data_IF_417244260512
#
_entry.id   IF_417244260512
#
_cell.length_a   1.000
_cell.length_b   1.000
_cell.length_c   1.000
_cell.angle_alpha   90.00
_cell.angle_beta   90.00
_cell.angle_gamma   90.00
#
_symmetry.space_group_name_H-M   'P 1'
#
loop_
_entity.id
_entity.type
_entity.pdbx_description
1 polymer ?
#
# COMPACT_ATOMS: atom_id res chain seq x y z
N UNK A 1 -18.18 18.18 3.54
CA UNK A 1 -16.33 17.98 3.81
C UNK A 1 -15.64 17.30 2.43
N UNK A 2 -16.09 16.35 1.88
CA UNK A 2 -15.69 15.84 0.86
C UNK A 2 -15.59 17.22 -0.39
N UNK A 3 -16.69 17.83 -0.51
CA UNK A 3 -16.35 18.88 -1.19
C UNK A 3 -15.32 20.14 -1.14
N UNK A 4 -15.09 20.42 0.00
CA UNK A 4 -14.42 21.18 0.37
C UNK A 4 -12.57 20.84 -0.49
N UNK A 5 -12.38 19.12 -0.13
CA UNK A 5 -11.44 19.08 -0.69
C UNK A 5 -11.48 18.50 -2.28
N UNK A 6 -12.98 18.74 -2.98
CA UNK A 6 -12.62 19.25 -4.17
C UNK A 6 -12.25 20.74 -4.65
N UNK A 7 -13.02 21.45 -4.14
CA UNK A 7 -12.55 22.38 -4.01
C UNK A 7 -10.78 23.33 -3.82
N UNK A 8 -10.30 22.57 -2.71
CA UNK A 8 -9.13 22.62 -2.88
C UNK A 8 -8.46 21.79 -3.98
N UNK A 9 -8.95 20.64 -4.35
CA UNK A 9 -7.78 19.90 -5.52
C UNK A 9 -8.07 20.99 -7.00
N UNK A 10 -9.45 21.68 -7.14
CA UNK A 10 -9.30 22.81 -8.27
C UNK A 10 -8.01 23.74 -8.18
N UNK A 11 -7.58 23.83 -6.79
CA UNK A 11 -6.34 24.35 -7.32
C UNK A 11 -5.07 24.14 -7.60
N UNK A 12 -5.11 22.37 -7.47
CA UNK A 12 -3.77 21.67 -8.32
C UNK A 12 -3.83 21.08 -9.55
N UNK A 13 -5.19 21.30 -9.67
CA UNK A 13 -5.49 21.34 -11.38
C UNK A 13 -4.46 21.95 -12.57
N UNK A 14 -3.30 21.43 -12.82
CA UNK A 14 -2.31 22.52 -13.56
C UNK A 14 -2.92 21.87 -14.95
N UNK A 15 -2.87 22.70 -15.96
CA UNK A 15 -2.76 22.96 -17.38
C UNK A 15 -1.45 22.12 -17.52
N UNK A 16 -1.32 20.70 -17.97
CA UNK A 16 -0.25 20.25 -18.65
C UNK A 16 0.50 21.09 -19.54
N UNK A 17 1.40 21.55 -19.05
CA UNK A 17 2.42 22.61 -19.89
C UNK A 17 3.40 21.53 -21.02
N UNK A 18 3.41 20.57 -20.38
CA UNK A 18 3.82 19.43 -21.03
C UNK A 18 3.16 18.32 -21.31
N UNK A 19 3.13 17.85 -22.93
CA UNK A 19 2.35 17.04 -23.25
C UNK A 19 3.01 15.84 -22.96
N UNK A 20 2.23 15.09 -22.27
CA UNK A 20 2.64 13.84 -21.43
C UNK A 20 1.88 12.33 -22.49
N UNK A 21 3.12 11.97 -23.10
CA UNK A 21 3.05 10.76 -23.17
C UNK A 21 2.41 9.52 -22.70
N UNK A 22 1.38 8.74 -22.97
CA UNK A 22 0.64 7.49 -22.10
C UNK A 22 2.09 6.62 -22.79
N UNK A 23 2.47 5.23 -21.58
CA UNK A 23 2.69 4.27 -22.08
C UNK A 23 2.40 2.87 -22.52
N UNK A 24 3.67 2.33 -23.45
CA UNK A 24 2.95 1.46 -24.51
C UNK A 24 3.26 -0.02 -22.98
N UNK A 25 1.78 0.15 -22.48
CA UNK A 25 1.74 -1.13 -21.70
C UNK A 25 1.54 -2.22 -22.47
N UNK A 26 1.87 -3.60 -21.97
CA UNK A 26 2.23 -4.80 -22.91
C UNK A 26 0.50 -5.44 -21.97
N UNK A 27 0.24 -5.19 -20.91
CA UNK A 27 -1.00 -5.30 -20.13
C UNK A 27 -1.60 -4.03 -19.13
N UNK A 28 -2.43 -4.64 -18.47
CA UNK A 28 -2.98 -3.66 -17.46
C UNK A 28 -2.03 -3.84 -15.70
N UNK A 29 -1.87 -4.74 -16.22
CA UNK A 29 -1.21 -5.66 -14.43
C UNK A 29 0.40 -4.92 -14.44
N UNK A 30 1.05 -4.90 -15.66
CA UNK A 30 2.48 -4.16 -15.63
C UNK A 30 1.98 -2.62 -15.31
N UNK A 31 0.76 -1.91 -15.94
CA UNK A 31 0.24 -0.28 -15.72
C UNK A 31 -0.11 0.01 -14.37
N UNK A 32 -0.51 -1.44 -13.84
CA UNK A 32 -0.94 -1.30 -12.51
C UNK A 32 0.19 -1.30 -11.38
N UNK A 33 1.29 -2.09 -11.57
CA UNK A 33 2.25 -2.23 -10.58
C UNK A 33 3.20 -0.66 -11.26
N UNK A 34 3.07 -0.69 -12.36
CA UNK A 34 3.97 0.74 -12.30
C UNK A 34 3.63 2.14 -11.94
N UNK A 35 2.33 2.13 -12.03
CA UNK A 35 1.65 3.21 -11.31
C UNK A 35 1.53 3.24 -9.86
N UNK A 36 1.37 2.38 -8.96
CA UNK A 36 1.78 2.04 -7.72
C UNK A 36 3.22 2.05 -7.31
N UNK A 37 4.38 1.74 -7.74
CA UNK A 37 5.46 1.81 -7.32
C UNK A 37 5.96 3.29 -7.72
N UNK A 38 5.97 3.99 -9.02
CA UNK A 38 5.78 5.28 -9.66
C UNK A 38 5.45 6.18 -8.59
N UNK A 39 4.41 5.87 -7.73
CA UNK A 39 3.80 6.97 -6.95
C UNK A 39 4.12 6.63 -5.67
N UNK A 40 5.27 5.73 -5.22
CA UNK A 40 5.62 5.24 -3.86
C UNK A 40 6.91 5.93 -4.04
N UNK A 41 7.43 5.87 -4.87
CA UNK A 41 9.08 6.41 -5.17
C UNK A 41 9.37 7.53 -5.60
N UNK A 42 7.95 8.59 -5.76
CA UNK A 42 7.73 10.23 -6.06
C UNK A 42 7.98 10.23 -7.69
N UNK A 43 7.88 9.38 -8.47
CA UNK A 43 7.95 9.69 -10.25
C UNK A 43 6.73 10.09 -10.39
N UNK A 44 6.57 11.50 -10.53
CA UNK A 44 5.34 11.90 -11.08
C UNK A 44 5.29 11.88 -12.67
N UNK A 45 5.96 11.67 -13.21
CA UNK A 45 6.09 11.66 -14.88
C UNK A 45 5.40 10.20 -15.19
N UNK A 46 6.22 9.23 -14.31
CA UNK A 46 5.85 8.23 -15.14
C UNK A 46 4.57 7.32 -14.46
N UNK A 47 4.12 7.83 -12.41
CA UNK A 47 2.81 7.91 -12.26
C UNK A 47 1.64 8.18 -13.36
N UNK A 48 2.23 9.18 -13.85
CA UNK A 48 0.80 10.25 -14.85
C UNK A 48 0.79 9.61 -16.17
N UNK A 49 2.14 9.01 -16.85
CA UNK A 49 1.97 8.47 -18.19
C UNK A 49 1.44 6.72 -17.66
N UNK A 50 1.68 6.17 -17.20
CA UNK A 50 0.84 4.85 -16.28
C UNK A 50 -0.63 5.43 -16.35
N UNK A 51 -0.86 6.25 -15.34
CA UNK A 51 -2.29 6.43 -15.35
C UNK A 51 -3.13 6.63 -16.78
N UNK A 52 -2.63 7.85 -17.33
CA UNK A 52 -2.78 7.74 -18.59
C UNK A 52 -3.03 6.34 -19.71
N UNK A 53 -1.96 5.21 -19.71
CA UNK A 53 -2.02 4.39 -20.52
C UNK A 53 -3.52 3.81 -19.94
N UNK A 54 -3.79 2.91 -19.02
CA UNK A 54 -4.66 2.67 -18.15
C UNK A 54 -6.22 3.46 -18.12
N UNK A 55 -6.36 4.38 -18.44
CA UNK A 55 -7.46 5.01 -18.62
C UNK A 55 -8.41 4.23 -19.64
N UNK A 56 -7.89 3.99 -20.58
CA UNK A 56 -8.80 3.14 -22.12
C UNK A 56 -8.68 1.56 -21.41
N UNK A 57 -7.45 1.43 -21.02
CA UNK A 57 -7.18 -0.18 -20.83
C UNK A 57 -8.54 -0.58 -19.62
N UNK A 58 -8.21 -0.44 -18.69
CA UNK A 58 -8.77 -0.41 -16.96
C UNK A 58 -9.61 1.05 -15.91
N UNK A 59 -10.47 1.71 -17.12
CA UNK A 59 -10.40 3.09 -16.15
C UNK A 59 -11.00 2.36 -14.38
N UNK A 60 -11.86 1.56 -14.54
CA UNK A 60 -12.35 1.03 -13.33
C UNK A 60 -10.97 0.81 -12.26
N UNK A 61 -10.52 -0.18 -12.94
CA UNK A 61 -9.26 -0.80 -12.17
C UNK A 61 -8.48 0.69 -11.74
N UNK A 62 -8.14 1.65 -12.40
CA UNK A 62 -7.04 2.96 -12.23
C UNK A 62 -7.68 3.39 -10.72
N UNK A 63 -9.10 4.07 -11.08
CA UNK A 63 -9.77 4.80 -9.84
C UNK A 63 -9.71 3.80 -8.64
N UNK A 64 -10.04 2.98 -8.66
CA UNK A 64 -9.86 1.90 -7.34
C UNK A 64 -8.00 1.49 -6.88
N UNK A 65 -7.37 1.60 -7.88
CA UNK A 65 -5.64 1.27 -7.29
C UNK A 65 -5.21 2.82 -7.10
N UNK A 66 -5.83 3.79 -7.62
CA UNK A 66 -5.54 5.02 -7.02
C UNK A 66 -5.51 5.24 -5.48
N UNK A 67 -6.98 5.06 -5.55
CA UNK A 67 -7.59 5.11 -3.65
C UNK A 67 -6.74 4.30 -2.80
N UNK A 68 -6.58 2.98 -3.33
CA UNK A 68 -5.90 1.95 -2.56
C UNK A 68 -4.15 2.47 -2.30
N UNK A 69 -3.52 3.32 -3.44
CA UNK A 69 -2.23 3.53 -3.20
C UNK A 69 -2.10 4.83 -2.14
N UNK A 70 -3.21 5.43 -2.16
CA UNK A 70 -3.69 6.79 -1.47
C UNK A 70 -3.87 6.03 -0.11
N UNK A 71 -4.08 5.17 0.69
CA UNK A 71 -4.36 4.51 1.53
C UNK A 71 -3.14 4.30 2.06
N UNK A 72 -2.78 2.84 1.07
CA UNK A 72 -1.18 1.91 1.27
C UNK A 72 -0.24 2.78 1.32
N UNK A 73 -0.06 3.63 0.50
CA UNK A 73 1.64 4.42 0.31
C UNK A 73 1.47 5.53 0.67
N UNK A 74 0.30 6.28 0.85
CA UNK A 74 0.64 7.90 0.88
C UNK A 74 0.38 8.02 2.43
N UNK A 75 -1.33 7.21 2.95
CA UNK A 75 -1.63 7.11 4.46
C UNK A 75 -1.51 8.30 5.23
N UNK A 76 -1.44 8.35 6.46
CA UNK A 76 -0.99 9.43 7.18
C UNK A 76 0.32 10.33 7.15
N UNK A 77 1.07 9.80 5.87
CA UNK A 77 2.18 10.89 5.21
C UNK A 77 1.28 12.04 4.89
N UNK A 78 0.42 12.11 4.05
CA UNK A 78 -0.39 13.16 4.02
C UNK A 78 -1.79 13.11 3.39
N UNK A 79 -2.12 13.66 4.29
CA UNK A 79 -3.85 13.26 4.97
C UNK A 79 -4.78 14.05 3.97
N UNK A 80 -4.65 15.23 3.57
CA UNK A 80 -4.85 15.91 2.46
C UNK A 80 -4.92 15.33 1.09
N UNK A 81 -3.78 14.66 0.68
CA UNK A 81 -4.00 14.18 -0.44
C UNK A 81 -4.41 13.03 -0.27
N UNK A 82 -4.88 12.19 0.93
CA UNK A 82 -5.34 10.90 0.84
C UNK A 82 -7.23 11.39 0.23
N UNK A 83 -7.35 12.36 1.07
CA UNK A 83 -8.76 12.95 1.39
C UNK A 83 -8.82 13.47 -0.17
N UNK A 84 -8.16 14.67 -0.74
CA UNK A 84 -8.62 14.56 -1.88
C UNK A 84 -8.70 13.45 -3.04
N UNK A 85 -7.83 12.36 -2.84
CA UNK A 85 -7.94 11.53 -3.94
C UNK A 85 -9.40 10.49 -3.81
N UNK A 86 -9.65 10.09 -2.86
CA UNK A 86 -11.28 9.83 -2.06
C UNK A 86 -12.52 10.83 -2.81
N UNK A 87 -12.52 11.96 -2.06
CA UNK A 87 -13.40 12.78 -2.95
C UNK A 87 -13.78 12.83 -4.43
N UNK A 88 -12.23 12.81 -5.43
CA UNK A 88 -12.04 12.73 -7.14
C UNK A 88 -12.60 11.44 -7.60
N UNK A 89 -12.60 10.13 -6.33
CA UNK A 89 -12.74 8.89 -6.93
C UNK A 89 -14.43 8.66 -6.61
N UNK A 90 -14.89 9.36 -5.50
CA UNK A 90 -15.97 8.86 -5.54
C UNK A 90 -17.26 9.86 -6.24
N UNK A 91 -16.81 10.84 -7.40
CA UNK A 91 -17.77 11.76 -7.86
C UNK A 91 -17.18 11.95 -9.40
N UNK A 92 -17.91 11.10 -10.30
CA UNK A 92 -17.61 10.93 -11.70
C UNK A 92 -17.69 12.30 -12.70
N UNK A 93 -19.02 12.66 -12.09
CA UNK A 93 -19.47 14.24 -12.65
C UNK A 93 -18.79 14.96 -12.33
N UNK A 94 -18.38 14.80 -11.04
CA UNK A 94 -17.19 16.31 -10.90
C UNK A 94 -15.45 15.93 -11.52
N UNK A 95 -15.11 15.12 -12.11
CA UNK A 95 -14.39 14.87 -12.90
C UNK A 95 -14.32 15.36 -14.22
N UNK A 96 -15.52 14.91 -14.84
CA UNK A 96 -15.85 15.43 -16.20
C UNK A 96 -15.97 16.95 -16.21
N UNK A 97 -16.55 17.54 -15.00
CA UNK A 97 -16.35 18.79 -14.91
C UNK A 97 -15.16 19.49 -14.84
N UNK A 98 -14.36 18.69 -14.12
CA UNK A 98 -12.83 19.52 -13.74
C UNK A 98 -11.58 18.97 -15.23
N UNK A 99 -12.68 18.72 -16.64
CA UNK A 99 -12.01 18.52 -17.92
C UNK A 99 -11.22 17.36 -18.38
N UNK A 100 -12.34 16.40 -16.82
CA UNK A 100 -12.26 14.86 -17.32
C UNK A 100 -11.45 14.10 -16.73
N UNK A 101 -11.83 12.47 -17.20
CA UNK A 101 -10.94 11.62 -16.51
C UNK A 101 -9.54 11.81 -16.44
N UNK A 102 -8.95 12.10 -17.77
CA UNK A 102 -7.37 12.46 -17.66
C UNK A 102 -6.68 13.02 -16.60
N UNK A 103 -7.08 14.10 -16.92
CA UNK A 103 -6.56 15.81 -16.29
C UNK A 103 -6.79 15.46 -14.41
N UNK A 104 -7.76 14.97 -14.14
CA UNK A 104 -7.71 14.48 -12.85
C UNK A 104 -7.29 13.09 -12.20
N UNK A 105 -6.79 11.96 -13.16
CA UNK A 105 -5.95 11.06 -12.78
C UNK A 105 -4.73 11.70 -12.92
N UNK A 106 -4.07 11.85 -14.36
CA UNK A 106 -2.28 13.02 -13.71
C UNK A 106 -2.29 13.76 -12.62
N UNK A 107 -3.24 15.01 -11.94
CA UNK A 107 -3.39 15.89 -11.27
C UNK A 107 -2.96 15.02 -9.78
N UNK A 108 -3.86 13.48 -9.48
CA UNK A 108 -3.75 12.92 -8.33
C UNK A 108 -2.78 12.02 -8.32
N UNK A 109 -2.02 11.45 -9.94
CA UNK A 109 -1.05 11.06 -9.51
C UNK A 109 0.45 12.28 -9.19
N UNK A 110 0.42 13.27 -9.66
CA UNK A 110 1.63 13.78 -9.07
C UNK A 110 1.41 14.32 -8.29
N UNK A 111 0.30 14.48 -7.13
CA UNK A 111 -0.22 14.93 -6.03
C UNK A 111 -0.01 13.73 -4.78
N UNK A 112 -0.23 12.45 -5.20
CA UNK A 112 0.15 11.45 -4.35
C UNK A 112 1.93 10.96 -4.34
N UNK A 113 2.48 11.02 -5.67
CA UNK A 113 3.58 10.92 -5.69
C UNK A 113 4.52 11.64 -4.94
N UNK A 114 4.10 13.19 -4.82
CA UNK A 114 4.71 14.44 -4.41
C UNK A 114 5.17 14.26 -2.47
N UNK A 115 3.66 13.63 -1.88
CA UNK A 115 3.45 13.82 -0.79
C UNK A 115 4.44 13.24 0.01
N UNK A 116 4.64 12.96 1.46
CA UNK A 116 4.86 12.08 2.22
C UNK A 116 4.27 10.64 2.21
N UNK A 117 5.39 9.89 2.16
CA UNK A 117 4.01 8.44 2.26
C UNK A 117 4.74 7.80 3.63
N UNK A 118 3.60 6.90 4.30
CA UNK A 118 3.50 6.54 5.32
C UNK A 118 2.82 4.70 4.88
N UNK A 119 3.58 3.48 4.87
CA UNK A 119 3.20 2.23 4.93
C UNK A 119 2.39 1.84 5.96
N UNK A 120 2.83 2.30 6.91
CA UNK A 120 2.13 1.59 8.17
C UNK A 120 0.80 1.16 8.28
N UNK A 121 0.11 1.50 7.64
CA UNK A 121 -1.66 0.85 6.90
C UNK A 121 -1.35 -0.32 6.95
N UNK A 122 -0.31 -0.66 5.92
CA UNK A 122 -0.27 -2.12 5.07
C UNK A 122 0.55 -3.01 6.11
N UNK A 123 1.57 -2.46 6.89
CA UNK A 123 2.56 -3.15 7.85
C UNK A 123 1.37 -3.31 9.10
N UNK A 124 0.99 -2.78 9.56
CA UNK A 124 -0.02 -3.05 11.02
C UNK A 124 -1.16 -3.99 10.64
N UNK A 125 -1.98 -3.49 9.68
CA UNK A 125 -3.16 -4.40 9.15
C UNK A 125 -2.60 -6.09 8.66
N UNK A 126 -1.25 -6.06 8.00
CA UNK A 126 -0.65 -7.07 8.20
C UNK A 126 -0.49 -7.54 9.44
N UNK A 127 0.31 -6.82 10.31
CA UNK A 127 0.29 -7.60 11.69
C UNK A 127 -1.13 -8.19 12.33
N UNK A 128 -2.20 -7.35 12.06
CA UNK A 128 -3.57 -7.56 13.30
C UNK A 128 -3.70 -8.41 12.43
N UNK A 129 -3.83 -8.81 11.11
CA UNK A 129 -3.98 -10.24 10.69
C UNK A 129 -3.35 -11.19 10.70
N UNK A 130 -2.00 -11.75 10.96
CA UNK A 130 -0.92 -12.69 10.45
C UNK A 130 0.02 -13.03 11.48
N UNK A 131 0.68 -11.23 12.25
CA UNK A 131 1.42 -11.94 13.33
C UNK A 131 1.42 -12.42 14.35
N UNK A 132 2.14 -13.60 14.74
CA UNK A 132 2.07 -14.71 15.76
C UNK A 132 1.85 -13.81 17.33
N UNK A 133 2.75 -12.42 17.68
CA UNK A 133 2.68 -11.99 18.73
C UNK A 133 1.41 -11.45 18.59
N UNK A 134 0.49 -11.39 17.94
CA UNK A 134 -1.17 -10.37 18.05
C UNK A 134 -1.92 -11.46 18.09
N UNK A 135 -1.39 -12.80 18.22
CA UNK A 135 -2.73 -13.78 18.44
C UNK A 135 -3.47 -13.88 19.84
N UNK A 136 -2.94 -13.61 20.57
CA UNK A 136 -3.91 -13.51 22.03
C UNK A 136 -4.57 -11.91 21.34
N UNK A 137 -4.23 -10.97 20.75
CA UNK A 137 -5.20 -9.62 20.74
C UNK A 137 -6.50 -10.12 20.10
N UNK A 138 -5.92 -10.44 18.76
CA UNK A 138 -7.10 -10.90 17.99
C UNK A 138 -8.34 -11.82 18.49
N UNK A 139 -7.98 -12.60 19.77
CA UNK A 139 -8.49 -13.56 20.31
C UNK A 139 -9.74 -12.66 21.26
N UNK A 140 -9.04 -11.90 21.97
CA UNK A 140 -9.43 -10.80 23.15
C UNK A 140 -10.63 -9.78 22.21
N UNK A 141 -10.19 -9.20 20.89
CA UNK A 141 -11.12 -8.51 20.06
C UNK A 141 -12.42 -9.18 19.61
N UNK A 142 -11.79 -10.38 19.25
CA UNK A 142 -12.91 -11.11 18.63
C UNK A 142 -13.77 -11.88 19.34
N UNK A 143 -13.33 -11.87 20.65
CA UNK A 143 -14.45 -12.56 22.05
C UNK A 143 -15.05 -11.41 22.31
N UNK A 144 -14.67 -10.18 22.41
CA UNK A 144 -15.54 -9.19 23.12
C UNK A 144 -16.75 -8.38 22.34
N UNK A 145 -17.78 -8.00 22.95
CA UNK A 145 -18.85 -7.51 22.63
C UNK A 145 -18.45 -5.95 21.67
N UNK A 146 -19.28 -5.72 20.10
CA UNK A 146 -19.26 -4.93 19.16
C UNK A 146 -18.66 -3.30 20.22
N UNK A 147 -19.91 -2.91 20.82
CA UNK A 147 -19.47 -2.26 21.92
C UNK A 147 -17.99 -1.76 22.28
N UNK A 148 -17.68 -3.14 23.21
CA UNK A 148 -16.48 -2.72 23.93
C UNK A 148 -15.19 -2.94 22.58
N UNK A 149 -15.57 -3.22 21.64
CA UNK A 149 -14.24 -3.17 20.41
C UNK A 149 -14.31 -1.77 19.88
N UNK A 150 -15.26 -0.91 19.85
CA UNK A 150 -15.14 0.70 19.96
C UNK A 150 -14.63 1.00 20.79
N UNK A 151 -14.87 0.78 21.69
CA UNK A 151 -14.20 1.23 23.40
C UNK A 151 -12.85 1.51 23.26
N UNK A 152 -12.35 0.00 23.08
CA UNK A 152 -10.89 -0.16 22.58
C UNK A 152 -10.11 0.98 21.65
N UNK A 153 -11.02 1.57 20.78
CA UNK A 153 -10.48 1.88 19.79
C UNK A 153 -9.75 3.57 20.33
N UNK A 154 -11.13 3.78 20.99
CA UNK A 154 -11.13 5.47 21.84
C UNK A 154 -9.57 5.34 23.04
N UNK A 155 -9.30 4.55 23.56
CA UNK A 155 -8.71 4.50 24.73
C UNK A 155 -6.95 4.22 24.45
N UNK A 156 -6.72 5.57 24.39
CA UNK A 156 -5.10 5.58 24.09
C UNK A 156 -4.26 4.73 24.99
N UNK A 157 -5.03 4.37 26.17
CA UNK A 157 -3.87 4.15 26.52
C UNK A 157 -3.65 2.69 26.69
N UNK A 158 -4.26 1.87 25.49
CA UNK A 158 -4.07 0.34 25.12
C UNK A 158 -3.02 0.39 23.93
N UNK A 159 -2.32 -0.62 23.94
CA UNK A 159 -1.27 -1.05 23.03
C UNK A 159 -2.09 -0.50 21.86
N UNK A 160 -0.79 0.07 20.23
CA UNK A 160 -1.41 0.21 19.04
C UNK A 160 -1.99 -0.96 18.77
N UNK A 161 -1.00 -2.11 18.76
CA UNK A 161 -1.98 -3.65 18.60
C UNK A 161 -3.53 -3.67 18.80
N UNK A 162 -3.87 -3.71 19.44
CA UNK A 162 -5.23 -3.78 20.60
C UNK A 162 -5.86 -2.59 19.47
N UNK A 163 -5.43 -1.26 19.41
CA UNK A 163 -7.11 -0.32 19.14
C UNK A 163 -6.77 -1.12 17.39
N UNK A 164 -5.81 -0.85 16.79
CA UNK A 164 -5.75 -1.38 15.53
C UNK A 164 -6.61 -2.87 15.22
N UNK A 165 -6.42 -3.66 15.63
CA UNK A 165 -7.21 -5.35 16.01
C UNK A 165 -8.72 -5.24 16.34
N UNK A 166 -9.16 -3.93 16.99
CA UNK A 166 -10.38 -3.77 17.78
C UNK A 166 -10.71 -2.91 16.69
N UNK A 167 -10.41 -2.29 15.88
CA UNK A 167 -10.74 -1.39 15.04
C UNK A 167 -11.21 -2.52 13.95
N UNK A 168 -10.27 -2.99 13.41
CA UNK A 168 -10.69 -4.25 12.16
C UNK A 168 -11.77 -4.52 12.64
N UNK A 169 -11.97 -5.74 13.81
CA UNK A 169 -12.83 -6.16 14.46
C UNK A 169 -14.32 -5.89 14.62
N UNK A 170 -14.46 -4.26 14.79
CA UNK A 170 -15.66 -3.33 15.12
C UNK A 170 -15.90 -2.96 13.36
N UNK A 171 -14.97 -2.80 12.51
CA UNK A 171 -15.44 -2.38 11.35
C UNK A 171 -16.67 -2.91 10.44
N UNK A 172 -16.43 -4.79 10.82
CA UNK A 172 -17.19 -5.59 9.74
C UNK A 172 -16.30 -5.80 8.24
N UNK A 173 -15.34 -5.33 8.09
CA UNK A 173 -14.46 -5.48 7.30
C UNK A 173 -13.89 -7.05 6.83
N UNK A 174 -14.11 -7.77 6.50
CA UNK A 174 -13.45 -9.30 5.81
C UNK A 174 -12.45 -8.84 5.06
N UNK A 175 -11.51 -9.63 5.48
CA UNK A 175 -10.05 -9.71 4.49
C UNK A 175 -10.41 -10.91 3.71
N UNK A 176 -10.64 -11.25 2.03
CA UNK A 176 -11.04 -12.09 0.80
C UNK A 176 -9.79 -12.88 1.12
N UNK A 177 -9.88 -14.77 0.81
CA UNK A 177 -11.34 -15.50 1.30
C UNK A 177 -11.51 -15.24 2.73
N UNK A 178 -10.89 -15.23 3.51
CA UNK A 178 -11.46 -15.36 5.37
C UNK A 178 -12.05 -14.42 5.69
N UNK A 179 -13.21 -15.18 6.86
CA UNK A 179 -14.16 -14.46 7.18
C UNK A 179 -14.30 -14.84 8.42
N UNK A 180 -13.36 -13.60 9.41
CA UNK A 180 -13.86 -13.64 11.07
C UNK A 180 -14.19 -12.48 11.40
N UNK A 181 -14.06 -11.47 11.17
CA UNK A 181 -14.68 -10.21 11.52
C UNK A 181 -16.01 -10.31 12.08
N UNK A 182 -17.21 -11.21 10.94
CA UNK A 182 -18.66 -10.68 11.58
C UNK A 182 -19.46 -9.55 11.44
N UNK A 183 -20.27 -9.13 11.98
CA UNK A 183 -21.31 -8.39 11.67
C UNK A 183 -19.93 -6.79 12.92
N UNK A 184 -20.08 -5.45 12.03
CA UNK A 184 -19.65 -4.13 12.30
C UNK A 184 -20.65 -3.32 12.54
N UNK A 185 -19.76 -2.35 13.44
CA UNK A 185 -20.65 -0.93 13.10
C UNK A 185 -19.59 0.30 12.85
N UNK A 186 -19.29 0.04 11.22
CA UNK A 186 -18.21 0.95 10.22
C UNK A 186 -18.88 2.58 10.91
N UNK A 187 -19.92 2.73 11.37
CA UNK A 187 -20.57 3.96 11.44
C UNK A 187 -20.32 4.44 12.89
N UNK A 188 -20.20 3.77 13.99
CA UNK A 188 -19.72 4.29 14.94
C UNK A 188 -18.68 3.87 15.34
N UNK A 189 -17.87 3.60 14.64
CA UNK A 189 -16.23 2.68 14.65
C UNK A 189 -15.66 4.46 13.98
N UNK A 190 -16.26 5.33 12.83
CA UNK A 190 -15.83 6.14 12.61
C UNK A 190 -15.82 7.32 13.09
N UNK A 191 -17.32 7.62 14.01
CA UNK A 191 -17.46 8.77 15.13
C UNK A 191 -16.64 8.26 16.33
N UNK A 192 -16.17 7.54 16.71
CA UNK A 192 -15.18 7.04 17.83
C UNK A 192 -13.86 7.37 17.57
N UNK A 193 -13.60 7.20 16.33
CA UNK A 193 -11.88 7.41 15.45
C UNK A 193 -11.96 9.18 15.68
N UNK A 194 -12.63 9.53 15.23
CA UNK A 194 -13.17 11.57 14.99
C UNK A 194 -13.04 11.87 16.61
N UNK A 195 -13.76 11.48 17.72
CA UNK A 195 -14.17 12.02 18.83
C UNK A 195 -12.93 11.51 19.43
N UNK A 196 -12.16 10.46 18.60
CA UNK A 196 -10.50 9.99 19.43
C UNK A 196 -9.44 10.89 18.68
N UNK A 197 -9.51 12.44 17.97
CA UNK A 197 -8.84 13.00 17.62
C UNK A 197 -8.63 13.44 15.99
N UNK A 198 -9.07 11.69 14.85
CA UNK A 198 -8.87 11.41 13.88
C UNK A 198 -9.18 12.58 12.71
N UNK A 199 -7.95 13.23 11.72
CA UNK A 199 -8.49 14.51 10.86
C UNK A 199 -10.13 13.90 10.67
N UNK A 200 -11.06 14.89 10.12
CA UNK A 200 -12.49 14.70 9.81
C UNK A 200 -12.47 14.44 8.26
N UNK A 201 -10.78 15.03 7.63
CA UNK A 201 -11.06 14.11 6.15
C UNK A 201 -10.49 12.72 5.93
N UNK A 202 -9.97 12.40 7.08
CA UNK A 202 -9.13 10.72 7.14
C UNK A 202 -10.43 9.80 7.15
N UNK A 203 -11.36 10.28 8.23
CA UNK A 203 -13.11 9.44 8.18
C UNK A 203 -13.33 9.61 7.18
N UNK A 204 -14.02 10.74 6.55
CA UNK A 204 -14.62 10.64 5.33
C UNK A 204 -13.82 9.87 4.57
N UNK A 205 -12.71 9.83 4.47
CA UNK A 205 -11.94 9.76 2.77
C UNK A 205 -12.42 7.96 3.05
N UNK A 206 -11.92 7.26 4.66
CA UNK A 206 -12.03 5.82 4.80
C UNK A 206 -13.26 5.18 4.46
N UNK A 207 -14.90 6.68 4.65
CA UNK A 207 -15.93 5.93 4.25
C UNK A 207 -15.67 5.65 2.84
N UNK A 208 -15.24 6.47 1.94
CA UNK A 208 -14.82 6.25 0.68
C UNK A 208 -14.34 5.01 0.13
N UNK A 209 -13.18 4.78 0.56
CA UNK A 209 -12.06 3.83 0.71
C UNK A 209 -12.89 2.21 0.74
N UNK A 210 -13.97 1.92 2.07
CA UNK A 210 -14.45 1.13 2.33
C UNK A 210 -15.30 0.80 1.10
N UNK A 211 -16.21 1.53 0.91
CA UNK A 211 -17.14 1.21 0.20
C UNK A 211 -16.98 0.84 -1.23
N UNK A 212 -15.26 1.33 -1.83
CA UNK A 212 -15.09 1.55 -3.14
C UNK A 212 -13.64 0.34 -3.66
N UNK A 213 -13.50 -0.27 -2.78
CA UNK A 213 -12.01 -1.09 -2.49
C UNK A 213 -12.66 -2.21 -1.60
N UNK A 214 -13.62 -1.99 -0.05
CA UNK A 214 -13.54 -3.08 0.46
C UNK A 214 -12.46 -3.90 1.27
N UNK A 215 -11.49 -3.46 1.44
CA UNK A 215 -10.09 -3.89 1.90
C UNK A 215 -9.49 -3.12 3.26
N UNK A 216 -9.38 -3.78 4.43
CA UNK A 216 -9.50 -3.44 5.56
C UNK A 216 -8.03 -1.97 6.14
N UNK A 217 -7.09 -1.99 4.99
CA UNK A 217 -6.19 -1.56 5.08
C UNK A 217 -6.33 -0.15 5.02
N UNK A 218 -7.77 0.43 4.17
CA UNK A 218 -8.33 1.68 4.66
C UNK A 218 -8.68 2.51 5.78
N UNK A 219 -8.76 1.56 6.97
CA UNK A 219 -9.43 1.57 8.47
C UNK A 219 -8.39 2.42 8.77
N UNK A 220 -7.13 1.96 8.61
CA UNK A 220 -5.91 1.90 9.60
C UNK A 220 -5.02 3.34 9.61
N UNK A 221 -5.39 4.27 8.60
CA UNK A 221 -4.91 5.87 8.53
C UNK A 221 -6.07 6.71 9.00
N UNK A 222 -7.56 5.93 9.60
CA UNK A 222 -7.54 7.25 9.84
C UNK A 222 -7.82 6.71 11.23
N UNK A 223 -7.13 5.16 11.72
CA UNK A 223 -6.52 5.13 13.28
C UNK A 223 -5.50 5.59 13.54
N UNK A 224 -4.32 5.84 12.74
CA UNK A 224 -3.08 6.93 13.45
C UNK A 224 -3.36 7.85 12.91
N UNK A 225 -4.06 8.62 12.17
CA UNK A 225 -4.76 9.81 12.50
C UNK A 225 -5.11 10.53 13.76
N UNK A 226 -5.94 9.12 14.77
CA UNK A 226 -6.27 9.67 15.73
C UNK A 226 -5.29 9.59 16.54
N UNK A 227 -4.21 8.79 16.60
CA UNK A 227 -3.40 8.27 17.36
C UNK A 227 -2.41 9.21 17.53
N UNK A 228 -1.89 10.08 16.53
CA UNK A 228 -0.39 10.73 15.61
C UNK A 228 -0.75 12.24 16.36
N UNK A 229 -2.34 12.55 16.69
CA UNK A 229 -2.90 13.86 16.80
C UNK A 229 -2.13 15.06 17.42
N UNK A 230 -1.25 15.74 17.16
CA UNK A 230 -0.73 17.06 17.99
C UNK A 230 1.11 16.15 18.00
N UNK A 231 1.01 15.21 17.16
CA UNK A 231 2.84 15.26 16.90
C UNK A 231 2.96 16.03 15.32
N UNK A 232 4.28 16.35 15.95
CA UNK A 232 5.29 16.50 14.80
C UNK A 232 4.95 15.45 13.48
N UNK A 233 4.89 16.24 12.08
CA UNK A 233 5.10 16.01 10.53
C UNK A 233 6.39 14.82 10.80
N UNK A 234 7.32 14.46 10.98
CA UNK A 234 8.50 14.03 10.93
C UNK A 234 8.85 12.70 9.71
N UNK A 235 9.88 13.30 8.48
CA UNK A 235 10.07 12.83 7.55
C UNK A 235 11.38 12.82 7.02
N UNK A 236 12.06 11.73 6.67
CA UNK A 236 13.37 11.75 6.08
C UNK A 236 13.62 11.00 4.42
N UNK A 237 14.54 11.72 3.63
CA UNK A 237 14.31 11.23 2.27
C UNK A 237 15.15 9.77 2.45
N UNK A 238 15.13 8.52 1.41
CA UNK A 238 15.54 7.00 1.37
C UNK A 238 16.29 7.33 -0.46
N UNK A 239 16.90 6.96 -0.13
CA UNK A 239 17.52 5.67 -1.62
C UNK A 239 16.50 4.99 -1.82
N UNK A 240 16.14 4.97 -3.33
CA UNK A 240 15.55 4.15 -3.70
C UNK A 240 16.45 3.33 -4.76
N UNK A 241 16.40 1.85 -5.32
CA UNK A 241 17.27 1.26 -6.36
C UNK A 241 17.20 1.91 -7.16
N UNK A 242 18.03 2.29 -8.31
CA UNK A 242 18.49 2.43 -9.62
C UNK A 242 17.29 1.44 -10.38
N UNK A 243 16.76 2.54 -11.37
CA UNK A 243 15.50 1.97 -11.98
C UNK A 243 16.52 1.18 -13.46
N UNK A 244 15.89 0.09 -14.11
CA UNK A 244 16.53 -0.47 -15.04
C UNK A 244 15.44 -0.43 -16.25
N UNK A 245 15.27 -0.12 -17.55
CA UNK A 245 14.14 -0.23 -18.33
C UNK A 245 14.33 -1.07 -19.56
N UNK A 246 13.36 -1.65 -20.01
CA UNK A 246 13.47 -2.03 -21.47
C UNK A 246 12.60 -1.42 -22.17
N UNK A 247 12.64 -0.88 -23.45
CA UNK A 247 11.88 -0.04 -24.04
C UNK A 247 10.79 0.40 -23.28
N UNK A 248 10.96 0.96 -22.40
CA UNK A 248 10.72 2.65 -21.37
C UNK A 248 10.32 1.82 -20.11
N UNK A 249 9.52 0.27 -20.15
CA UNK A 249 9.65 -0.28 -18.98
C UNK A 249 10.39 -0.41 -17.70
N UNK A 250 9.96 -0.14 -16.54
CA UNK A 250 10.93 -0.56 -15.61
C UNK A 250 11.06 -1.83 -15.59
N UNK A 251 11.97 -2.42 -15.18
CA UNK A 251 11.86 -4.53 -14.61
C UNK A 251 11.04 -4.38 -13.67
N UNK A 252 11.45 -3.64 -12.19
CA UNK A 252 10.87 -3.96 -11.23
C UNK A 252 9.25 -3.94 -11.37
N UNK A 253 8.76 -3.34 -12.37
CA UNK A 253 7.10 -3.42 -12.41
C UNK A 253 6.96 -5.22 -12.62
N UNK A 254 8.02 -6.33 -13.56
CA UNK A 254 7.96 -7.65 -13.19
C UNK A 254 8.23 -8.09 -12.17
N UNK A 255 7.09 -7.49 -11.16
CA UNK A 255 7.12 -8.83 -9.99
C UNK A 255 6.15 -9.84 -9.20
N UNK A 256 5.98 -10.18 -8.03
CA UNK A 256 5.17 -11.47 -7.90
C UNK A 256 3.50 -11.44 -8.50
N UNK A 257 3.37 -10.04 -8.83
CA UNK A 257 1.78 -10.18 -9.09
C UNK A 257 1.41 -10.14 -10.79
N UNK A 258 2.46 -10.06 -11.29
CA UNK A 258 2.39 -10.59 -12.85
C UNK A 258 3.33 -11.92 -13.24
N UNK A 259 2.55 -12.83 -14.54
CA UNK A 259 2.63 -13.50 -14.49
C UNK A 259 4.31 -13.59 -14.99
N UNK A 260 5.25 -12.86 -15.88
CA UNK A 260 6.20 -12.68 -16.19
C UNK A 260 7.33 -12.64 -14.90
N UNK A 261 6.93 -11.79 -14.05
CA UNK A 261 7.44 -11.78 -12.87
C UNK A 261 7.59 -13.00 -11.93
N UNK A 262 6.48 -13.26 -11.67
CA UNK A 262 6.87 -14.93 -10.97
C UNK A 262 7.22 -16.02 -11.78
N UNK A 263 7.71 -15.85 -13.16
CA UNK A 263 8.32 -16.87 -13.33
C UNK A 263 9.55 -16.30 -13.74
N UNK A 264 9.99 -15.18 -13.55
CA UNK A 264 11.54 -14.92 -13.27
C UNK A 264 12.12 -15.24 -11.90
N UNK A 265 10.91 -15.08 -11.27
CA UNK A 265 11.30 -14.70 -9.42
C UNK A 265 11.49 -16.46 -9.20
N UNK A 266 11.00 -17.57 -9.60
CA UNK A 266 10.94 -19.19 -9.55
C UNK A 266 12.12 -19.12 -10.15
N UNK A 267 12.47 -19.27 -11.41
CA UNK A 267 13.70 -18.87 -11.99
C UNK A 267 14.94 -18.53 -11.25
N UNK A 268 15.39 -16.95 -10.64
CA UNK A 268 15.46 -16.31 -9.89
C UNK A 268 15.78 -17.70 -8.25
N UNK A 269 14.87 -17.84 -7.88
CA UNK A 269 15.28 -19.07 -6.32
C UNK A 269 15.75 -19.90 -6.58
N UNK A 270 15.82 -20.65 -8.09
CA UNK A 270 16.75 -21.99 -8.35
C UNK A 270 18.42 -21.59 -8.73
N UNK A 271 18.35 -20.33 -9.98
CA UNK A 271 19.26 -20.29 -10.56
C UNK A 271 20.99 -19.70 -9.57
N UNK A 272 20.34 -18.57 -9.01
CA UNK A 272 21.39 -18.03 -8.09
C UNK A 272 21.47 -18.54 -7.06
N UNK A 273 23.04 -18.74 -6.65
CA UNK A 273 23.50 -19.93 -5.89
C UNK A 273 23.30 -19.19 -4.39
N UNK A 274 23.54 -17.59 -4.32
CA UNK A 274 23.40 -17.15 -3.18
C UNK A 274 22.42 -17.01 -2.40
N UNK A 275 21.30 -16.84 -3.25
CA UNK A 275 19.77 -16.76 -2.94
C UNK A 275 19.40 -18.26 -2.89
N UNK A 276 19.52 -18.92 -3.22
CA UNK A 276 19.29 -20.66 -3.34
C UNK A 276 20.04 -21.19 -2.10
N UNK A 277 21.22 -20.79 -1.29
CA UNK A 277 21.83 -20.95 0.18
C UNK A 277 21.08 -20.58 0.96
N UNK A 278 20.54 -19.26 1.10
CA UNK A 278 19.54 -18.53 2.23
C UNK A 278 18.42 -19.48 2.22
N UNK A 279 17.55 -19.52 1.59
CA UNK A 279 16.55 -20.69 0.67
C UNK A 279 16.96 -22.28 1.20
N UNK A 280 17.90 -22.86 0.96
CA UNK A 280 17.85 -23.92 1.78
C UNK A 280 18.05 -24.15 3.58
N UNK A 281 18.57 -22.40 3.60
CA UNK A 281 18.88 -23.13 5.09
C UNK A 281 17.91 -22.49 6.01
N UNK A 282 16.92 -21.63 5.48
CA UNK A 282 15.87 -21.06 6.62
C UNK A 282 14.25 -21.09 5.63
N UNK A 283 14.22 -21.88 4.80
CA UNK A 283 12.52 -21.73 3.68
C UNK A 283 12.56 -22.96 3.43
N UNK A 284 11.17 -23.64 4.04
CA UNK A 284 11.09 -25.06 3.40
C UNK A 284 10.73 -25.05 2.02
N UNK A 285 11.41 -25.47 1.48
CA UNK A 285 11.82 -25.74 -0.60
C UNK A 285 10.27 -25.50 -1.51
N UNK A 286 8.76 -25.99 -0.54
CA UNK A 286 7.97 -25.62 -1.26
C UNK A 286 7.13 -24.00 -1.29
N UNK A 287 7.92 -23.60 -0.43
CA UNK A 287 8.15 -21.77 -0.29
C UNK A 287 9.07 -21.08 -1.08
N UNK A 288 9.75 -21.64 -1.60
CA UNK A 288 10.77 -21.00 -1.92
C UNK A 288 10.84 -19.61 -2.71
N UNK A 289 9.26 -20.01 -3.88
CA UNK A 289 9.17 -19.00 -4.72
C UNK A 289 8.14 -17.79 -4.03
N UNK A 290 7.25 -18.02 -2.89
CA UNK A 290 6.82 -17.23 -2.48
C UNK A 290 7.65 -16.76 -1.92
N UNK A 291 8.47 -17.38 -0.90
CA UNK A 291 9.87 -16.45 0.22
C UNK A 291 10.72 -15.52 -0.34
N UNK A 292 11.39 -15.79 -1.83
CA UNK A 292 11.55 -14.78 -2.72
C UNK A 292 10.86 -13.60 -3.38
N UNK A 293 9.54 -13.58 -3.74
CA UNK A 293 8.75 -12.71 -3.80
C UNK A 293 8.23 -12.00 -3.00
N UNK A 294 8.62 -12.26 -1.48
CA UNK A 294 8.23 -11.29 -0.80
C UNK A 294 10.27 -10.71 -0.42
N UNK A 295 10.50 -11.43 -0.71
CA UNK A 295 12.19 -10.91 -0.78
C UNK A 295 12.50 -9.66 -1.46
N UNK A 296 11.71 -10.30 -2.74
CA UNK A 296 11.55 -8.81 -4.11
C UNK A 296 10.94 -7.46 -3.67
N UNK A 297 9.69 -7.87 -3.02
CA UNK A 297 9.07 -7.04 -2.47
C UNK A 297 9.95 -6.25 -1.48
N UNK A 298 10.70 -6.71 -0.66
CA UNK A 298 10.81 -5.29 0.31
C UNK A 298 12.20 -4.91 0.05
N UNK A 299 12.97 -5.76 -0.99
CA UNK A 299 13.93 -5.20 -1.40
C UNK A 299 14.35 -4.44 -2.46
N UNK A 300 13.16 -4.25 -3.04
CA UNK A 300 12.91 -3.35 -4.38
C UNK A 300 11.35 -2.64 -4.59
N UNK A 301 10.10 -3.74 -4.48
CA UNK A 301 9.03 -3.22 -4.58
C UNK A 301 8.61 -1.92 -3.58
N UNK A 302 8.93 -2.09 -2.48
CA UNK A 302 8.56 -1.43 -0.89
C UNK A 302 9.04 -0.42 -1.04
N UNK A 303 10.29 -0.19 -1.61
CA UNK A 303 10.92 1.29 -1.28
C UNK A 303 10.24 2.69 -1.53
N UNK A 304 10.42 3.65 -0.48
CA UNK A 304 9.98 4.93 -0.92
C UNK A 304 10.81 5.91 -0.75
N UNK A 305 10.86 6.93 -1.56
CA UNK A 305 11.72 8.05 -1.48
C UNK A 305 11.72 9.23 -0.49
N UNK A 306 10.33 8.90 0.02
CA UNK A 306 10.10 10.28 1.20
C UNK A 306 9.31 9.59 2.04
N UNK A 307 9.38 9.60 3.16
CA UNK A 307 8.57 8.49 3.98
C UNK A 307 8.82 9.25 5.49
N UNK A 308 7.88 9.01 6.11
CA UNK A 308 6.99 9.79 7.40
C UNK A 308 8.19 8.63 8.46
N UNK A 309 8.81 9.35 9.34
CA UNK A 309 9.58 8.68 10.21
C UNK A 309 8.83 8.67 11.69
N UNK A 310 8.75 7.45 12.39
CA UNK A 310 7.93 6.37 13.16
C UNK A 310 8.88 7.00 15.00
N UNK A 311 8.11 7.14 16.07
CA UNK A 311 9.57 7.02 17.40
C UNK A 311 9.62 5.60 17.49
N UNK A 312 10.68 5.46 17.80
CA UNK A 312 11.55 4.09 18.33
C UNK A 312 10.61 3.01 18.70
N UNK A 313 9.25 3.68 20.00
CA UNK A 313 8.33 2.38 20.22
C UNK A 313 7.39 1.33 19.63
N UNK A 314 7.51 1.75 17.98
CA UNK A 314 6.87 1.21 16.86
C UNK A 314 7.41 0.80 15.86
N UNK A 315 8.11 -0.08 15.28
CA UNK A 315 8.58 -0.17 14.22
C UNK A 315 7.39 -1.05 13.35
N UNK A 316 6.73 -0.64 12.54
CA UNK A 316 5.26 -0.90 11.35
C UNK A 316 6.28 -1.92 10.34
N UNK A 317 7.69 -1.73 9.87
CA UNK A 317 8.13 -2.10 8.69
C UNK A 317 8.64 -3.70 9.33
N UNK A 318 8.93 -3.66 10.29
CA UNK A 318 9.24 -4.86 10.71
C UNK A 318 8.08 -5.59 11.16
N UNK A 319 7.03 -5.18 11.68
CA UNK A 319 5.73 -5.97 12.01
C UNK A 319 5.84 -6.46 10.83
N UNK A 320 5.46 -5.72 9.30
CA UNK A 320 4.84 -5.66 8.38
C UNK A 320 5.14 -7.18 7.78
N UNK A 321 6.72 -7.05 7.73
CA UNK A 321 7.92 -7.92 7.01
C UNK A 321 7.22 -9.54 7.85
N UNK A 322 7.21 -9.10 9.15
CA UNK A 322 7.15 -10.45 9.62
C UNK A 322 5.74 -11.36 9.43
N UNK A 323 4.83 -10.65 9.55
CA UNK A 323 3.46 -10.43 9.27
C UNK A 323 3.37 -11.38 8.07
N UNK A 324 4.30 -10.79 6.81
CA UNK A 324 3.93 -11.40 5.37
C UNK A 324 4.79 -12.36 5.58
N UNK A 325 5.77 -12.52 6.05
CA UNK A 325 6.34 -14.01 5.48
C UNK A 325 5.68 -15.54 6.36
N UNK A 326 5.20 -14.72 7.55
CA UNK A 326 4.57 -15.90 8.49
C UNK A 326 3.29 -16.23 7.30
N UNK A 327 2.24 -15.01 7.21
CA UNK A 327 1.36 -15.64 6.38
C UNK A 327 1.23 -16.68 4.89
N UNK A 328 2.78 -16.63 4.53
CA UNK A 328 2.99 -17.62 3.19
C UNK A 328 3.96 -18.91 3.91
N UNK A 329 3.69 -18.61 5.54
CA UNK A 329 4.17 -20.11 6.05
C UNK A 329 5.83 -20.30 6.22
N UNK A 330 6.26 -19.09 6.42
CA UNK A 330 7.71 -18.66 6.03
C UNK A 330 8.47 -18.42 7.81
N UNK A 331 8.96 -19.09 8.41
CA UNK A 331 9.67 -18.70 9.75
C UNK A 331 9.86 -17.55 9.33
N UNK A 332 9.44 -16.41 10.53
CA UNK A 332 9.44 -15.02 10.41
C UNK A 332 11.32 -14.77 10.59
N UNK A 333 12.38 -15.46 11.23
CA UNK A 333 13.46 -15.41 11.50
C UNK A 333 14.41 -15.40 9.91
N UNK A 334 13.58 -15.70 8.78
CA UNK A 334 13.82 -15.76 7.30
C UNK A 334 13.66 -14.80 6.72
N UNK A 335 13.07 -13.70 6.95
CA UNK A 335 12.51 -12.14 6.32
C UNK A 335 14.22 -11.63 6.33
N UNK A 336 14.85 -10.93 7.31
CA UNK A 336 16.19 -10.25 7.19
C UNK A 336 17.04 -11.22 5.86
N UNK A 337 17.39 -12.27 6.56
CA UNK A 337 18.74 -13.20 5.61
C UNK A 337 17.94 -13.06 4.01
N UNK A 338 16.52 -13.75 4.16
CA UNK A 338 15.93 -13.65 2.42
C UNK A 338 16.03 -12.03 1.82
N UNK A 339 15.57 -11.13 2.51
CA UNK A 339 15.58 -9.61 2.14
C UNK A 339 16.57 -9.13 1.48
N UNK A 340 17.80 -9.46 2.42
CA UNK A 340 19.35 -8.71 2.03
C UNK A 340 19.76 -9.79 0.55
N UNK A 341 19.96 -11.09 1.06
CA UNK A 341 20.85 -11.97 -0.43
C UNK A 341 19.98 -11.40 -1.13
N UNK A 342 18.56 -11.03 -1.51
CA UNK A 342 17.84 -10.58 -2.73
C UNK A 342 18.22 -9.22 -3.28
N UNK A 343 18.09 -9.15 -1.94
CA UNK A 343 19.15 -7.10 -2.58
C UNK A 343 19.96 -7.23 -3.08
N UNK A 344 21.02 -7.53 -2.57
CA UNK A 344 22.42 -7.97 -2.93
C UNK A 344 22.38 -8.36 -4.51
N UNK A 345 21.25 -9.22 -5.16
CA UNK A 345 21.29 -9.83 -5.93
C UNK A 345 20.42 -9.66 -7.08
N UNK A 346 19.51 -8.04 -6.75
CA UNK A 346 18.49 -7.75 -8.30
C UNK A 346 19.07 -7.69 -9.47
N UNK A 347 20.24 -7.45 -9.73
CA UNK A 347 20.66 -7.34 -11.11
C UNK A 347 20.65 -9.14 -11.65
N UNK A 348 20.71 -9.55 -11.03
CA UNK A 348 20.53 -11.17 -11.71
C UNK A 348 19.16 -11.75 -11.76
N UNK A 349 18.21 -11.20 -11.08
CA UNK A 349 16.98 -11.35 -11.49
C UNK A 349 16.47 -10.27 -12.56
N UNK A 350 17.00 -9.24 -12.45
CA UNK A 350 16.75 -8.06 -13.86
C UNK A 350 17.40 -8.85 -15.09
N UNK A 351 18.44 -9.25 -15.12
CA UNK A 351 18.86 -10.16 -16.35
C UNK A 351 18.29 -10.90 -16.98
N UNK A 352 17.32 -11.90 -15.46
CA UNK A 352 16.29 -12.94 -15.93
C UNK A 352 15.28 -12.67 -16.77
N UNK A 353 14.58 -11.09 -15.84
CA UNK A 353 13.38 -11.04 -17.01
C UNK A 353 13.80 -10.17 -18.26
N UNK A 354 14.66 -9.65 -18.34
CA UNK A 354 15.35 -9.44 -19.64
C UNK A 354 15.59 -10.15 -20.69
N UNK A 355 15.22 -11.72 -20.47
CA UNK A 355 15.59 -12.93 -21.27
C UNK A 355 14.09 -12.88 -21.26
N UNK A 356 13.72 -13.34 -20.58
CA UNK A 356 11.92 -13.43 -20.60
C UNK A 356 11.45 -12.50 -21.46
N UNK A 357 11.89 -11.66 -21.76
CA UNK A 357 10.90 -10.78 -22.49
C UNK A 357 11.08 -10.69 -23.75
N UNK A 358 12.58 -11.28 -24.37
CA UNK A 358 12.96 -11.53 -25.58
C UNK A 358 12.34 -12.48 -26.24
N UNK A 359 11.31 -13.34 -25.46
CA UNK A 359 10.81 -14.99 -26.06
C UNK A 359 9.19 -14.31 -26.04
#
# INVERSE_FOLDING_TARGET
MLNLFRDSLCSFLVLPDEIMEPLALPDKWIGLSILQKAIRRGDTAKAASAALALLPLDRSGLWRRLLTIAFEDVGIGDENAVSMCAAAVESPTWRAEMGGDARVAVTLCKLLAEGVKDRSADHLICAARSHPDWEEVREAAGSRPLADRVRMVEDASLPIADRITAAWFASGVEWYPERRVGAGDLDGLMDALQSAGAAPGMVAATRVGIRRVGHPIVLVPAMLSAVTTGEPHRWEARSVPQETCVNGLPLHAYDQFTRLGKAAIARFARQNNAVRTVLERFVPDRKWEAATGLGVFFAEGSQVAKCRVWSDAINPERLGREADFESQGVDMSAADPVINVVGENLQDLNRIRMELLRH
#
